data_IF_754060897579
#
_entry.id   IF_754060897579
#
_cell.length_a   1.000
_cell.length_b   1.000
_cell.length_c   1.000
_cell.angle_alpha   90.00
_cell.angle_beta   90.00
_cell.angle_gamma   90.00
#
_symmetry.space_group_name_H-M   'P 1'
#
loop_
_entity.id
_entity.type
_entity.pdbx_description
1 polymer ?
#
# COMPACT_ATOMS: atom_id res chain seq x y z
N UNK A 1 55.87 43.66 -7.56
CA UNK A 1 55.05 42.75 -6.26
C UNK A 1 55.13 41.93 -6.84
N UNK A 2 55.87 40.79 -6.95
CA UNK A 2 55.00 39.09 -5.90
C UNK A 2 54.40 38.23 -7.02
N UNK A 3 54.44 37.45 -7.63
CA UNK A 3 53.54 36.02 -7.78
C UNK A 3 52.78 35.79 -6.42
N UNK A 4 51.43 35.37 -7.01
CA UNK A 4 51.33 33.71 -7.10
C UNK A 4 50.04 33.18 -7.71
N UNK A 5 50.18 32.39 -8.94
CA UNK A 5 49.15 31.65 -9.21
C UNK A 5 49.21 30.37 -8.74
N UNK A 6 47.87 29.89 -8.18
CA UNK A 6 47.72 28.78 -7.33
C UNK A 6 46.47 28.09 -7.79
N UNK A 7 46.87 26.98 -9.22
CA UNK A 7 45.71 26.21 -9.29
C UNK A 7 44.85 24.97 -8.09
N UNK A 8 43.32 25.39 -8.11
CA UNK A 8 43.23 24.42 -7.15
C UNK A 8 42.09 23.38 -7.93
N UNK A 9 42.19 22.74 -8.40
CA UNK A 9 41.26 21.51 -8.76
C UNK A 9 41.33 20.82 -7.89
N UNK A 10 40.02 20.36 -7.15
CA UNK A 10 39.41 19.76 -6.34
C UNK A 10 38.79 18.71 -6.85
N UNK A 11 38.92 18.16 -7.65
CA UNK A 11 38.54 16.37 -8.26
C UNK A 11 38.16 15.16 -7.21
N UNK A 12 37.08 15.43 -7.17
CA UNK A 12 36.15 14.22 -5.71
C UNK A 12 35.68 13.44 -6.36
N UNK A 13 36.61 12.28 -6.54
CA UNK A 13 36.57 10.69 -6.66
C UNK A 13 35.20 10.00 -6.10
N UNK A 14 34.25 9.68 -6.82
CA UNK A 14 33.13 8.60 -6.66
C UNK A 14 33.08 8.27 -6.00
N UNK A 15 31.70 8.23 -5.02
CA UNK A 15 31.17 7.43 -4.43
C UNK A 15 29.50 7.09 -5.06
N UNK A 16 29.53 6.61 -6.09
CA UNK A 16 28.26 6.02 -6.24
C UNK A 16 28.30 4.65 -5.59
N UNK A 17 27.33 4.54 -4.71
CA UNK A 17 26.86 3.43 -3.44
C UNK A 17 25.54 3.25 -4.16
N UNK A 18 26.23 2.05 -5.55
CA UNK A 18 24.20 1.80 -6.35
C UNK A 18 23.78 0.90 -5.01
N UNK A 19 22.29 1.24 -4.22
CA UNK A 19 21.62 0.72 -3.79
C UNK A 19 21.34 -0.02 -5.06
N UNK A 20 21.40 -1.13 -5.30
CA UNK A 20 20.63 -2.69 -5.92
C UNK A 20 19.82 -1.88 -5.65
N UNK A 21 17.92 -1.89 -5.96
CA UNK A 21 16.60 -2.05 -5.60
C UNK A 21 16.46 -2.82 -6.81
N UNK A 22 16.78 -4.39 -6.10
CA UNK A 22 16.10 -5.46 -7.38
C UNK A 22 14.52 -5.48 -7.12
N UNK A 23 14.25 -4.37 -8.40
CA UNK A 23 13.04 -4.59 -8.39
C UNK A 23 12.24 -5.73 -9.93
N UNK A 24 12.01 -6.71 -8.56
CA UNK A 24 11.30 -8.14 -9.17
C UNK A 24 10.22 -7.58 -9.73
N UNK A 25 9.88 -7.35 -10.32
CA UNK A 25 8.38 -7.48 -11.71
C UNK A 25 8.78 -9.16 -12.00
N UNK A 26 7.52 -9.95 -10.78
CA UNK A 26 7.56 -10.90 -11.36
C UNK A 26 6.88 -11.40 -12.67
N UNK A 27 7.40 -11.71 -13.65
CA UNK A 27 7.29 -11.95 -14.89
C UNK A 27 6.85 -13.63 -14.55
N UNK A 28 5.34 -14.20 -14.93
CA UNK A 28 5.21 -15.37 -14.82
C UNK A 28 4.56 -15.57 -16.05
N UNK A 29 5.81 -16.22 -16.51
CA UNK A 29 5.44 -17.33 -18.13
C UNK A 29 5.08 -19.02 -17.61
N UNK A 30 3.91 -19.39 -17.61
CA UNK A 30 3.58 -20.07 -17.69
C UNK A 30 2.81 -20.70 -19.28
N UNK A 31 3.38 -21.40 -20.53
CA UNK A 31 3.37 -22.32 -21.01
C UNK A 31 2.41 -23.06 -20.11
N UNK A 32 1.08 -23.51 -20.74
CA UNK A 32 -0.37 -24.35 -20.06
C UNK A 32 -0.76 -24.90 -22.24
N UNK A 33 -0.32 -26.17 -22.24
CA UNK A 33 -1.45 -26.51 -23.53
C UNK A 33 -2.83 -26.54 -23.52
N UNK A 34 -3.22 -26.23 -24.57
CA UNK A 34 -4.61 -26.45 -25.27
C UNK A 34 -5.35 -27.66 -24.57
N UNK A 35 -6.38 -27.58 -24.24
CA UNK A 35 -7.71 -28.88 -24.18
C UNK A 35 -8.75 -28.45 -24.20
N UNK A 36 -8.99 -28.78 -25.41
CA UNK A 36 -10.38 -29.02 -25.89
C UNK A 36 -11.54 -28.58 -25.01
N UNK A 37 -12.38 -28.35 -26.61
CA UNK A 37 -14.08 -27.58 -25.65
C UNK A 37 -14.88 -29.16 -25.52
N UNK A 38 -15.85 -29.06 -24.11
CA UNK A 38 -17.06 -29.16 -24.30
C UNK A 38 -17.81 -29.35 -23.23
N UNK A 39 -18.42 -28.42 -22.99
CA UNK A 39 -19.84 -28.97 -21.84
C UNK A 39 -19.59 -28.45 -20.54
N UNK A 40 -20.60 -27.37 -20.01
CA UNK A 40 -21.46 -27.37 -19.27
C UNK A 40 -21.25 -28.21 -17.98
N UNK A 41 -20.65 -27.00 -16.94
CA UNK A 41 -21.94 -27.12 -15.34
C UNK A 41 -22.23 -25.70 -14.63
N UNK A 42 -23.10 -25.22 -15.04
CA UNK A 42 -23.68 -24.33 -13.72
C UNK A 42 -23.48 -24.87 -12.53
N UNK A 43 -22.46 -24.74 -12.12
CA UNK A 43 -22.07 -25.33 -10.49
C UNK A 43 -21.25 -24.56 -9.66
N UNK A 44 -21.57 -23.50 -9.65
CA UNK A 44 -20.71 -22.77 -8.24
C UNK A 44 -21.15 -21.20 -7.90
N UNK A 45 -22.61 -21.52 -7.69
CA UNK A 45 -23.12 -20.72 -7.36
C UNK A 45 -23.68 -20.40 -5.42
N UNK A 46 -23.48 -21.98 -5.01
CA UNK A 46 -23.14 -21.66 -3.35
C UNK A 46 -22.26 -21.78 -2.61
N UNK A 47 -20.35 -21.18 -3.15
CA UNK A 47 -19.73 -21.69 -2.37
C UNK A 47 -19.48 -20.03 -1.87
N UNK A 48 -19.69 -20.84 0.05
CA UNK A 48 -18.95 -19.81 0.64
C UNK A 48 -20.49 -18.41 1.08
N UNK A 49 -21.05 -18.49 1.79
CA UNK A 49 -21.60 -17.41 1.96
C UNK A 49 -21.07 -16.71 3.60
N UNK A 50 -20.36 -17.45 3.98
CA UNK A 50 -19.21 -16.51 5.28
C UNK A 50 -18.18 -16.33 4.76
N UNK A 51 -17.58 -16.29 3.85
CA UNK A 51 -16.33 -16.01 2.83
C UNK A 51 -16.25 -14.10 3.58
N UNK A 52 -15.17 -14.31 4.10
CA UNK A 52 -15.05 -12.72 4.21
C UNK A 52 -14.08 -12.33 3.62
N UNK A 53 -14.02 -11.42 2.89
CA UNK A 53 -13.12 -10.36 1.76
C UNK A 53 -12.33 -9.49 2.36
N UNK A 54 -11.13 -9.16 2.26
CA UNK A 54 -10.74 -7.46 2.65
C UNK A 54 -10.54 -6.54 0.98
N UNK A 55 -11.12 -5.28 1.48
CA UNK A 55 -11.23 -4.02 0.69
C UNK A 55 -9.59 -3.93 0.37
N UNK A 56 -9.46 -3.99 -0.60
CA UNK A 56 -8.23 -3.50 -1.32
C UNK A 56 -7.96 -1.90 -0.98
N UNK A 57 -8.79 -1.03 -1.33
CA UNK A 57 -8.78 0.36 -1.05
C UNK A 57 -8.53 1.08 0.49
N UNK A 58 -9.54 0.36 1.35
CA UNK A 58 -10.00 0.72 2.91
C UNK A 58 -9.32 -0.06 3.60
N UNK A 59 -8.65 -1.51 3.26
CA UNK A 59 -8.76 -2.52 3.87
C UNK A 59 -9.44 -2.76 5.17
N UNK A 60 -10.68 -2.41 4.61
CA UNK A 60 -12.48 -3.26 5.57
C UNK A 60 -12.18 -4.66 5.42
N UNK A 61 -12.53 -5.36 6.41
CA UNK A 61 -12.64 -6.97 6.57
C UNK A 61 -14.38 -7.56 6.44
N UNK A 62 -15.22 -7.58 5.27
CA UNK A 62 -16.61 -8.17 6.01
C UNK A 62 -16.93 -9.16 4.93
N UNK A 63 -18.48 -9.52 4.78
CA UNK A 63 -18.82 -10.72 4.12
C UNK A 63 -18.74 -10.54 2.61
N UNK A 64 -18.24 -11.68 2.02
CA UNK A 64 -17.82 -10.73 0.67
C UNK A 64 -19.02 -10.93 -0.13
N UNK A 65 -20.00 -12.20 0.35
CA UNK A 65 -21.25 -11.51 -0.11
C UNK A 65 -22.28 -10.35 -0.07
N UNK A 66 -21.71 -9.30 0.97
CA UNK A 66 -22.26 -7.78 0.81
C UNK A 66 -21.47 -6.79 -0.06
N UNK A 67 -20.52 -7.47 -0.43
CA UNK A 67 -19.38 -6.54 -1.09
C UNK A 67 -19.40 -6.58 -2.97
N UNK A 68 -18.61 -5.92 -4.00
CA UNK A 68 -18.66 -5.59 -5.06
C UNK A 68 -17.41 -6.46 -5.37
N UNK A 69 -18.07 -7.43 -6.21
CA UNK A 69 -16.83 -8.64 -6.87
C UNK A 69 -16.08 -8.11 -8.24
N UNK A 70 -15.01 -7.98 -8.24
CA UNK A 70 -14.46 -7.72 -9.51
C UNK A 70 -13.28 -8.37 -10.01
N UNK A 71 -13.47 -9.23 -11.14
CA UNK A 71 -12.05 -9.66 -11.95
C UNK A 71 -11.09 -9.05 -11.94
N UNK A 72 -9.79 -9.05 -11.34
CA UNK A 72 -8.51 -8.61 -11.70
C UNK A 72 -7.26 -9.75 -11.64
N UNK A 73 -6.05 -9.04 -12.85
CA UNK A 73 -5.15 -10.42 -12.97
C UNK A 73 -5.60 -11.42 -12.82
N UNK A 74 -6.82 -12.09 -12.96
CA UNK A 74 -7.36 -13.70 -13.20
C UNK A 74 -7.44 -13.74 -11.32
N UNK A 75 -7.44 -13.23 -10.83
CA UNK A 75 -7.86 -13.20 -9.20
C UNK A 75 -9.51 -12.46 -8.69
N UNK A 76 -10.44 -12.86 -7.90
CA UNK A 76 -11.15 -12.26 -7.47
C UNK A 76 -11.26 -10.85 -6.42
N UNK A 77 -11.28 -9.86 -6.49
CA UNK A 77 -10.95 -9.07 -5.25
C UNK A 77 -12.25 -8.65 -5.61
N UNK A 78 -12.37 -7.97 -4.30
CA UNK A 78 -14.14 -7.28 -3.95
C UNK A 78 -14.11 -6.05 -2.56
N UNK A 79 -14.98 -5.02 -2.69
CA UNK A 79 -15.07 -4.00 -2.73
C UNK A 79 -16.15 -3.85 -1.98
N UNK A 80 -16.11 -2.91 -0.58
CA UNK A 80 -17.03 -2.46 0.27
C UNK A 80 -18.47 -1.34 -0.65
N UNK A 81 -18.23 -1.12 -1.22
CA UNK A 81 -19.06 -0.62 -2.67
C UNK A 81 -18.45 -0.38 -3.86
N UNK A 82 -19.30 0.04 -4.75
CA UNK A 82 -19.32 -0.13 -5.99
C UNK A 82 -18.39 1.34 -6.02
N UNK A 83 -18.29 2.46 -5.44
CA UNK A 83 -17.07 3.59 -6.04
C UNK A 83 -16.05 3.00 -5.27
N UNK A 84 -15.59 2.30 -4.23
CA UNK A 84 -14.10 1.65 -4.16
C UNK A 84 -13.34 0.89 -5.22
N UNK A 85 -14.46 0.30 -6.28
CA UNK A 85 -14.51 -0.76 -7.39
C UNK A 85 -14.12 0.41 -8.40
N UNK A 86 -14.65 1.55 -8.74
CA UNK A 86 -14.71 2.46 -9.63
C UNK A 86 -13.34 3.20 -9.78
N UNK A 87 -12.87 3.41 -8.12
CA UNK A 87 -11.42 4.19 -7.98
C UNK A 87 -10.41 3.56 -8.39
N UNK A 88 -10.64 1.79 -7.82
CA UNK A 88 -10.21 0.56 -8.36
C UNK A 88 -9.38 0.55 -9.75
N UNK A 89 -10.22 0.24 -10.48
CA UNK A 89 -10.33 0.16 -11.70
C UNK A 89 -9.62 1.75 -12.32
N UNK A 90 -9.46 2.57 -12.36
CA UNK A 90 -9.04 4.37 -12.52
C UNK A 90 -7.29 3.47 -12.82
N UNK A 91 -6.80 2.91 -11.48
CA UNK A 91 -5.04 2.71 -11.23
C UNK A 91 -5.08 1.89 -10.45
N UNK A 92 -5.07 0.72 -10.84
CA UNK A 92 -4.99 -0.38 -9.90
C UNK A 92 -3.92 -0.56 -8.93
N UNK A 93 -2.33 -0.15 -9.76
CA UNK A 93 -1.57 0.03 -9.41
C UNK A 93 -0.65 0.78 -7.60
N UNK A 94 -1.87 1.77 -7.62
CA UNK A 94 -1.95 2.60 -6.93
C UNK A 94 -2.71 2.55 -5.51
N UNK A 95 -3.42 1.54 -5.34
CA UNK A 95 -4.72 1.53 -4.63
C UNK A 95 -3.75 0.07 -4.06
N UNK A 96 -3.72 -1.17 -5.08
CA UNK A 96 -3.23 -1.88 -4.14
C UNK A 96 -1.80 -2.70 -4.30
N UNK A 97 -0.99 -2.27 -3.34
CA UNK A 97 0.60 -3.13 -3.22
C UNK A 97 0.74 -3.62 -2.19
N UNK A 98 1.70 -4.82 -2.44
CA UNK A 98 1.51 -5.83 -1.94
C UNK A 98 3.27 -5.80 -1.67
N UNK A 99 3.99 -6.21 -0.41
CA UNK A 99 5.36 -6.48 -0.48
C UNK A 99 5.49 -7.54 0.79
N UNK A 100 6.31 -9.15 0.11
CA UNK A 100 6.70 -10.05 1.06
C UNK A 100 7.72 -9.83 1.65
N UNK A 101 7.20 -10.14 3.36
CA UNK A 101 8.70 -10.37 4.51
C UNK A 101 8.91 -11.75 4.47
N UNK A 102 9.16 -12.66 4.52
CA UNK A 102 9.27 -14.14 4.98
C UNK A 102 7.56 -14.66 4.17
N UNK A 103 6.98 -15.26 5.29
CA UNK A 103 5.62 -15.41 5.24
C UNK A 103 4.54 -14.74 5.44
N UNK A 104 5.02 -12.71 5.63
CA UNK A 104 4.61 -11.66 6.08
C UNK A 104 3.90 -11.31 4.43
N UNK A 105 2.88 -10.95 4.29
CA UNK A 105 2.65 -10.14 3.53
C UNK A 105 1.90 -8.85 4.30
N UNK A 106 2.75 -7.85 3.49
CA UNK A 106 2.35 -6.36 3.93
C UNK A 106 1.79 -5.85 2.51
N UNK A 107 0.17 -5.20 3.15
CA UNK A 107 -0.76 -4.66 2.06
C UNK A 107 -0.36 -3.06 2.24
N UNK A 108 -0.77 -2.46 1.55
CA UNK A 108 -0.74 -0.75 1.70
C UNK A 108 -1.17 -0.26 0.22
N UNK A 109 -2.37 -0.03 0.93
CA UNK A 109 -3.28 1.55 0.05
C UNK A 109 -2.79 3.03 0.33
N UNK A 110 -2.84 3.79 -0.71
CA UNK A 110 -2.75 5.06 -0.64
C UNK A 110 -3.90 5.59 -1.08
N UNK A 111 -4.80 6.61 -0.52
CA UNK A 111 -5.95 7.56 -1.36
C UNK A 111 -5.13 9.31 -1.14
N UNK A 112 -5.39 9.79 -1.85
CA UNK A 112 -5.68 11.07 -1.91
C UNK A 112 -6.26 11.50 -0.74
N UNK A 113 -5.92 13.20 -0.01
CA UNK A 113 -7.31 13.41 0.86
C UNK A 113 -8.42 13.41 0.36
N UNK A 114 -8.75 13.70 -0.63
CA UNK A 114 -10.13 14.24 -1.15
C UNK A 114 -11.11 12.91 -1.55
N UNK A 115 -9.99 11.98 -2.31
CA UNK A 115 -10.65 10.20 -2.30
C UNK A 115 -10.58 9.43 -1.07
N UNK A 116 -10.26 10.00 0.40
CA UNK A 116 -10.23 9.55 1.32
C UNK A 116 -11.76 10.02 2.51
N UNK A 117 -11.48 11.37 1.93
CA UNK A 117 -12.49 12.15 2.88
C UNK A 117 -14.00 11.69 1.81
N UNK A 118 -14.24 11.30 0.52
CA UNK A 118 -14.85 11.29 -0.38
C UNK A 118 -15.35 10.02 -0.16
N UNK A 119 -14.75 8.68 0.10
CA UNK A 119 -14.57 7.41 0.40
C UNK A 119 -15.58 7.35 2.01
N UNK A 120 -14.94 7.73 3.04
CA UNK A 120 -15.86 8.24 4.33
C UNK A 120 -17.25 8.51 3.84
N UNK A 121 -17.31 9.82 3.67
CA UNK A 121 -18.64 10.34 3.24
C UNK A 121 -19.86 9.49 2.65
N UNK A 122 -19.19 8.68 1.34
CA UNK A 122 -20.12 7.59 0.97
C UNK A 122 -20.64 6.31 1.84
N UNK A 123 -19.74 5.75 2.52
CA UNK A 123 -19.59 5.13 3.57
C UNK A 123 -20.86 5.81 4.94
N UNK A 124 -21.36 7.09 4.57
CA UNK A 124 -21.77 7.29 5.82
C UNK A 124 -21.44 7.97 6.90
N UNK A 125 -19.80 8.23 7.38
CA UNK A 125 -18.55 8.30 8.11
C UNK A 125 -18.13 9.35 7.92
N UNK A 126 -18.63 10.18 7.07
CA UNK A 126 -18.14 11.49 6.93
C UNK A 126 -17.68 12.72 7.89
N UNK A 127 -18.72 12.35 9.20
CA UNK A 127 -18.63 13.34 10.23
C UNK A 127 -17.22 12.64 10.93
N UNK A 128 -16.91 11.63 11.08
CA UNK A 128 -15.74 11.06 11.76
C UNK A 128 -14.35 11.22 10.59
N UNK A 129 -14.39 12.48 9.91
CA UNK A 129 -13.24 12.67 9.37
C UNK A 129 -13.01 14.32 9.86
N UNK A 130 -12.00 13.46 10.77
CA UNK A 130 -11.28 15.19 11.51
C UNK A 130 -10.65 16.36 10.28
N UNK A 131 -11.12 17.29 10.14
CA UNK A 131 -10.61 18.29 8.56
C UNK A 131 -9.32 18.90 9.27
N UNK A 132 -9.32 19.22 10.73
CA UNK A 132 -8.32 19.97 10.96
C UNK A 132 -6.96 18.98 11.14
N UNK A 133 -7.35 17.63 11.30
CA UNK A 133 -5.96 16.73 11.23
C UNK A 133 -5.70 16.40 9.75
N UNK A 134 -6.18 16.67 8.63
CA UNK A 134 -6.27 16.07 7.19
C UNK A 134 -5.68 17.79 6.38
N UNK A 135 -5.92 18.95 7.32
CA UNK A 135 -5.64 20.35 6.74
C UNK A 135 -3.91 20.43 5.83
N UNK A 136 -3.01 20.08 6.46
CA UNK A 136 -1.56 20.07 6.11
C UNK A 136 -1.76 18.63 5.80
N UNK A 137 -2.35 18.09 4.98
CA UNK A 137 -1.92 16.25 4.73
C UNK A 137 -2.82 16.42 3.42
N UNK A 138 -1.98 15.36 2.38
CA UNK A 138 -2.13 15.16 1.21
C UNK A 138 -2.66 13.88 0.55
N UNK A 139 -2.66 13.03 1.34
CA UNK A 139 -2.84 11.26 1.44
C UNK A 139 -3.25 10.60 2.32
N UNK A 140 -4.02 9.59 2.25
CA UNK A 140 -3.88 9.17 3.64
C UNK A 140 -3.64 7.27 2.96
N UNK A 141 -2.89 6.92 4.34
CA UNK A 141 -2.13 5.61 3.89
C UNK A 141 -2.57 4.54 4.84
N UNK A 142 -2.98 3.24 4.80
CA UNK A 142 -3.97 2.17 4.92
C UNK A 142 -2.82 0.81 5.21
N UNK A 143 -2.14 0.39 6.11
CA UNK A 143 -1.28 -0.98 6.18
C UNK A 143 -2.46 -1.65 6.60
N UNK A 144 -2.15 -3.40 6.46
CA UNK A 144 -2.78 -4.12 7.01
C UNK A 144 -1.44 -5.39 6.53
N UNK A 145 -1.52 -6.43 7.61
CA UNK A 145 -0.32 -7.49 7.25
C UNK A 145 -1.42 -8.90 7.64
N UNK A 146 -0.88 -9.69 6.22
CA UNK A 146 -1.60 -11.16 6.49
C UNK A 146 -0.37 -11.82 6.27
N UNK A 147 -0.28 -13.17 6.88
CA UNK A 147 0.64 -14.42 7.12
C UNK A 147 -0.31 -15.86 6.64
N UNK A 148 -0.37 -15.94 4.95
CA UNK A 148 -1.67 -16.87 4.30
C UNK A 148 -2.86 -15.95 4.96
N UNK A 149 -3.72 -16.95 5.13
CA UNK A 149 -5.28 -16.63 5.62
C UNK A 149 -5.49 -15.55 7.53
N UNK A 150 -4.16 -15.77 7.75
CA UNK A 150 -4.15 -14.57 9.16
C UNK A 150 -3.94 -13.16 8.96
N UNK A 151 -4.37 -13.02 9.94
CA UNK A 151 -3.42 -11.46 10.30
C UNK A 151 -3.03 -11.14 11.30
N UNK A 152 -1.75 -10.96 11.43
CA UNK A 152 -1.06 -11.90 12.99
C UNK A 152 -1.32 -9.99 13.09
N UNK A 153 -1.15 -10.05 15.09
CA UNK A 153 -0.75 -8.76 15.45
C UNK A 153 0.67 -8.61 15.11
N UNK A 154 1.31 -7.92 15.08
CA UNK A 154 2.41 -6.83 15.33
C UNK A 154 2.77 -6.87 17.08
N UNK A 155 2.55 -7.86 17.72
CA UNK A 155 2.47 -7.57 18.90
C UNK A 155 4.00 -7.26 19.59
N UNK A 156 3.52 -5.69 20.10
CA UNK A 156 4.81 -5.11 20.40
C UNK A 156 5.60 -4.33 19.68
N UNK A 157 5.43 -5.17 18.01
CA UNK A 157 6.25 -4.05 17.25
C UNK A 157 5.67 -3.12 16.29
N UNK A 158 5.89 -1.92 16.11
CA UNK A 158 5.26 -0.55 15.54
C UNK A 158 5.48 -1.05 13.80
N UNK A 159 4.75 -0.06 13.07
CA UNK A 159 4.88 -0.09 11.80
C UNK A 159 5.01 1.69 11.72
N UNK A 160 6.20 1.92 10.77
CA UNK A 160 5.91 2.96 10.28
C UNK A 160 6.39 3.38 8.84
N UNK A 161 6.09 4.93 8.20
CA UNK A 161 6.11 4.97 6.33
C UNK A 161 7.11 5.84 6.50
N UNK A 162 8.16 5.42 6.02
CA UNK A 162 9.48 6.21 5.30
C UNK A 162 9.11 6.55 3.64
N UNK A 163 9.46 8.05 3.69
CA UNK A 163 9.21 8.40 2.41
C UNK A 163 10.71 9.22 1.82
N UNK A 164 10.64 8.82 0.98
CA UNK A 164 11.80 9.36 -0.01
C UNK A 164 11.34 10.35 -1.11
N UNK A 165 11.79 11.71 -0.92
CA UNK A 165 11.03 12.77 -1.87
C UNK A 165 12.00 12.62 -3.04
N UNK A 166 11.37 13.14 -4.00
CA UNK A 166 11.99 13.05 -5.59
C UNK A 166 13.68 14.06 -5.47
N UNK A 167 13.57 15.01 -4.37
CA UNK A 167 14.93 15.29 -4.58
C UNK A 167 15.81 14.58 -3.03
N UNK A 168 15.36 12.84 -3.01
CA UNK A 168 16.02 12.07 -2.17
C UNK A 168 16.06 12.57 -0.58
N UNK A 169 15.34 13.66 0.12
CA UNK A 169 14.87 14.14 1.17
C UNK A 169 14.01 12.50 1.88
N UNK A 170 14.55 12.01 2.87
CA UNK A 170 13.76 11.56 3.80
C UNK A 170 12.81 11.64 4.82
N UNK A 171 11.44 11.44 4.90
CA UNK A 171 11.06 11.82 6.41
C UNK A 171 10.55 10.41 6.91
N UNK A 172 9.68 10.12 7.83
CA UNK A 172 9.15 9.28 8.97
C UNK A 172 8.07 9.61 9.11
N UNK A 173 7.20 8.75 9.15
CA UNK A 173 5.59 8.93 10.13
C UNK A 173 5.50 7.15 10.30
N UNK A 174 4.99 7.74 11.96
CA UNK A 174 4.43 5.86 12.75
C UNK A 174 2.77 6.28 11.91
N UNK A 175 2.90 4.42 11.84
CA UNK A 175 1.47 4.31 10.94
C UNK A 175 0.61 3.82 12.97
N UNK A 176 -0.49 4.11 12.97
CA UNK A 176 -1.63 4.24 14.19
C UNK A 176 -1.99 2.62 14.22
N UNK A 177 -2.00 1.95 14.96
CA UNK A 177 -3.11 0.87 14.71
C UNK A 177 -4.53 1.07 14.93
N UNK A 178 -5.62 0.51 14.36
CA UNK A 178 -6.56 0.34 13.65
C UNK A 178 -7.34 -0.87 14.75
N UNK A 179 -7.20 -0.81 15.94
CA UNK A 179 -7.78 -2.32 16.39
C UNK A 179 -8.58 -2.87 16.04
N UNK A 180 -9.54 -2.24 15.63
CA UNK A 180 -11.09 -2.95 15.07
C UNK A 180 -11.63 -3.22 13.54
N UNK A 181 -10.37 -2.56 13.18
CA UNK A 181 -10.12 -2.98 11.38
C UNK A 181 -8.92 -3.41 11.00
N UNK A 182 -7.97 -3.86 12.28
CA UNK A 182 -7.02 -4.36 11.80
C UNK A 182 -5.87 -3.99 10.93
N UNK A 183 -5.66 -2.87 11.03
CA UNK A 183 -5.03 -1.98 10.18
C UNK A 183 -4.12 -0.60 10.64
N UNK A 184 -3.35 -0.59 10.04
CA UNK A 184 -2.60 0.77 10.54
C UNK A 184 -2.51 2.09 9.39
N UNK A 185 -2.66 3.20 10.03
CA UNK A 185 -3.53 4.06 9.57
C UNK A 185 -2.41 5.52 9.94
N UNK A 186 -2.08 6.29 8.47
CA UNK A 186 -1.13 7.62 8.84
C UNK A 186 -1.92 8.14 7.49
N UNK A 187 -2.13 9.95 8.05
CA UNK A 187 -2.50 10.70 6.96
C UNK A 187 -0.77 11.80 6.67
N UNK A 188 -0.36 11.29 5.85
CA UNK A 188 0.95 12.06 5.62
C UNK A 188 0.91 12.99 4.39
N UNK A 189 2.25 13.68 4.17
CA UNK A 189 2.55 14.92 2.89
C UNK A 189 3.36 14.65 2.41
N UNK A 190 3.10 14.61 0.76
CA UNK A 190 3.53 14.50 0.09
C UNK A 190 4.85 15.46 -0.01
N UNK A 191 6.03 14.68 -0.57
CA UNK A 191 7.40 15.91 -0.59
C UNK A 191 7.54 16.03 -1.84
N UNK A 192 6.66 17.09 -2.29
CA UNK A 192 6.84 17.98 -3.58
C UNK A 192 6.10 16.99 -4.76
N UNK A 193 6.49 17.36 -6.20
CA UNK A 193 5.74 16.90 -7.02
C UNK A 193 6.47 15.97 -7.64
N UNK A 194 5.56 14.33 -8.41
CA UNK A 194 6.10 13.27 -8.77
C UNK A 194 5.90 12.19 -8.41
N UNK A 195 6.77 11.08 -8.81
CA UNK A 195 6.70 9.48 -7.63
C UNK A 195 7.52 9.74 -6.70
N UNK A 196 6.94 9.20 -5.50
CA UNK A 196 7.92 8.81 -4.40
C UNK A 196 8.44 7.54 -3.86
N UNK A 197 9.34 7.33 -3.09
CA UNK A 197 9.40 5.92 -2.76
C UNK A 197 8.53 5.82 -1.40
N UNK A 198 7.96 4.94 -1.01
CA UNK A 198 7.71 4.82 0.16
C UNK A 198 8.17 3.43 0.65
N UNK A 199 8.30 3.23 1.89
CA UNK A 199 8.55 2.00 2.88
C UNK A 199 7.42 1.79 3.65
N UNK A 200 7.19 0.82 4.22
CA UNK A 200 6.89 0.16 5.77
C UNK A 200 7.92 -0.55 5.82
N UNK A 201 7.79 0.28 7.05
CA UNK A 201 9.25 0.17 8.11
C UNK A 201 8.73 -0.56 9.60
N UNK A 202 8.96 -2.10 9.71
CA UNK A 202 8.42 -2.44 11.21
C UNK A 202 9.57 -2.49 11.88
N UNK A 203 9.16 -1.77 13.13
CA UNK A 203 9.70 -1.20 14.14
C UNK A 203 9.96 -2.30 15.19
N UNK A 204 10.76 -2.78 15.77
CA UNK A 204 10.97 -3.65 17.22
C UNK A 204 10.38 -3.13 18.50
N UNK A 205 9.73 -3.26 19.46
CA UNK A 205 9.74 -2.67 20.84
C UNK A 205 11.02 -1.98 20.90
N UNK A 206 10.70 -1.10 21.87
CA UNK A 206 12.22 -0.49 22.59
C UNK A 206 12.98 -0.76 23.03
N UNK A 207 14.03 -0.65 22.96
CA UNK A 207 15.54 -1.50 23.41
C UNK A 207 16.15 -0.19 24.47
N UNK A 208 16.99 -0.74 25.40
CA UNK A 208 17.82 0.14 25.94
C UNK A 208 18.84 -0.04 24.92
N UNK A 209 19.88 1.19 25.17
CA UNK A 209 20.91 1.49 23.83
C UNK A 209 22.21 1.61 24.96
#
# INVERSE_FOLDING_TARGET
MTLFRAAGAFALALGATGMIVAAAYAQHDHDVPAPDAHASTHAEHAANSDMKARCPIDGMKMKASGMVKVEHDGADLYFCGQQQADMFLKDPARYYKTSKLGDLVVHMSVLTKDEHVQMMKSMGMGRMVDAAKLEAKTHHVTVWVTEGDREPALDGAGLALQIVGTDGAMSTTTLKRNRMMKTYDAAITAQGDGEQKVAVVITTPPVSL
#
